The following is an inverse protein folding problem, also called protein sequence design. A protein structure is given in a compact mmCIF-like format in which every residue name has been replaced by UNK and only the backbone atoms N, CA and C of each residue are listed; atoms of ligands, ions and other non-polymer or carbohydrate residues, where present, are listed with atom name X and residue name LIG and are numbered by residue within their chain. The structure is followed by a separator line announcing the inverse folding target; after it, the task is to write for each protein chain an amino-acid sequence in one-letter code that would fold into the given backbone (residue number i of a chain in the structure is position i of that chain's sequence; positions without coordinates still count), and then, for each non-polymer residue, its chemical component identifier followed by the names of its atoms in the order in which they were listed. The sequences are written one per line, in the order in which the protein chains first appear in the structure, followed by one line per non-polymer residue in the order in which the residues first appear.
data_IF_435582171374
#
_entry.id   IF_435582171374
#
_cell.length_a   1.000
_cell.length_b   1.000
_cell.length_c   1.000
_cell.angle_alpha   90.00
_cell.angle_beta   90.00
_cell.angle_gamma   90.00
#
_symmetry.space_group_name_H-M   'P 1'
#
loop_
_entity.id
_entity.type
_entity.pdbx_description
1 polymer ?
#
# COMPACT_ATOMS: atom_id res chain seq x y z
N UNK A 1 10.44 -7.07 4.36
CA UNK A 1 10.25 -5.93 4.61
C UNK A 1 10.61 -4.78 4.18
N UNK A 2 10.38 -3.50 3.85
CA UNK A 2 11.15 -2.89 3.49
C UNK A 2 11.93 -1.93 4.25
N UNK A 3 13.36 -1.40 4.39
CA UNK A 3 13.31 -0.81 5.89
C UNK A 3 13.58 0.43 5.38
N UNK A 4 12.82 0.97 6.31
CA UNK A 4 12.15 2.68 6.24
C UNK A 4 13.50 3.51 6.81
N UNK A 5 13.84 3.15 8.37
CA UNK A 5 14.94 3.55 9.41
C UNK A 5 16.34 3.30 9.60
N UNK A 6 17.17 4.08 9.79
CA UNK A 6 18.48 3.39 10.22
C UNK A 6 18.09 2.62 11.67
N UNK A 7 19.07 2.15 12.29
CA UNK A 7 19.21 1.41 13.24
C UNK A 7 19.55 2.26 14.55
N UNK A 8 18.56 2.16 15.70
CA UNK A 8 18.93 3.02 16.88
C UNK A 8 18.44 4.38 16.68
N UNK A 9 17.73 4.41 15.49
CA UNK A 9 17.40 5.99 15.33
C UNK A 9 16.16 6.26 16.54
N UNK A 10 15.86 7.68 17.00
CA UNK A 10 14.92 7.78 18.41
C UNK A 10 13.75 8.01 17.53
N UNK A 11 12.19 7.71 18.08
CA UNK A 11 11.44 8.02 16.87
C UNK A 11 11.80 9.40 17.03
N UNK A 12 11.27 10.69 15.73
CA UNK A 12 11.44 12.14 15.57
C UNK A 12 9.88 12.77 16.09
N UNK A 13 9.06 11.49 16.85
CA UNK A 13 7.38 12.17 16.80
C UNK A 13 7.32 12.23 18.20
N UNK A 14 7.09 10.82 18.92
CA UNK A 14 7.06 10.34 20.43
C UNK A 14 8.85 10.59 21.04
N UNK A 15 9.70 10.57 20.33
CA UNK A 15 11.12 10.71 21.15
C UNK A 15 11.23 9.80 22.31
N UNK A 16 10.12 8.73 22.58
CA UNK A 16 10.52 8.00 23.61
C UNK A 16 10.81 6.29 23.55
N UNK A 17 11.06 5.89 22.31
CA UNK A 17 11.55 4.55 21.71
C UNK A 17 12.14 4.65 20.55
N UNK A 18 13.16 3.78 20.57
CA UNK A 18 14.23 3.92 18.98
C UNK A 18 13.33 3.32 17.88
N UNK A 19 13.40 3.32 16.40
CA UNK A 19 12.93 3.02 15.38
C UNK A 19 13.69 1.75 14.78
N UNK A 20 12.78 0.57 14.97
CA UNK A 20 13.40 -0.07 14.13
C UNK A 20 13.73 -0.23 12.80
N UNK A 21 14.44 -1.32 11.97
CA UNK A 21 14.99 -0.46 10.98
C UNK A 21 13.53 -0.86 10.11
N UNK A 22 12.80 -2.04 10.43
CA UNK A 22 11.46 -2.09 9.48
C UNK A 22 10.27 -0.81 10.04
N UNK A 23 10.42 -0.36 10.78
CA UNK A 23 9.32 0.60 11.00
C UNK A 23 7.87 0.37 12.07
N UNK A 24 8.34 -0.72 12.95
CA UNK A 24 7.16 -1.68 13.52
C UNK A 24 6.46 -0.50 14.63
N UNK A 25 7.54 0.38 15.34
CA UNK A 25 7.02 1.25 16.09
C UNK A 25 6.00 2.36 15.61
N UNK A 26 6.54 2.79 14.07
CA UNK A 26 6.05 3.89 13.04
C UNK A 26 4.46 3.10 13.25
N UNK A 27 4.75 2.24 13.12
CA UNK A 27 2.87 1.39 12.75
C UNK A 27 1.90 1.48 14.60
N UNK A 28 2.67 1.20 15.59
CA UNK A 28 2.29 1.50 16.79
C UNK A 28 2.48 2.39 17.49
N UNK A 29 3.07 3.67 16.91
CA UNK A 29 3.61 4.82 18.37
C UNK A 29 2.31 5.39 17.99
N UNK A 30 1.50 5.46 19.43
CA UNK A 30 0.65 6.37 19.60
C UNK A 30 0.31 8.11 19.39
N UNK A 31 1.46 8.50 19.31
CA UNK A 31 1.91 9.69 18.32
C UNK A 31 2.24 9.67 16.98
N UNK A 32 1.81 9.04 16.19
CA UNK A 32 2.10 8.73 14.75
C UNK A 32 0.64 8.23 14.40
N UNK A 33 0.53 9.06 13.02
CA UNK A 33 -0.58 7.99 12.08
C UNK A 33 0.13 7.11 11.40
N UNK A 34 0.17 5.57 12.35
CA UNK A 34 1.34 4.70 11.73
C UNK A 34 1.09 4.19 10.68
N UNK A 35 0.03 3.87 10.05
CA UNK A 35 -0.15 3.33 8.34
C UNK A 35 -0.10 4.25 7.55
N UNK A 36 -0.57 5.43 7.45
CA UNK A 36 -0.95 6.84 6.52
C UNK A 36 0.77 7.28 6.38
N UNK A 37 1.72 7.28 7.63
CA UNK A 37 3.32 7.97 7.24
C UNK A 37 3.46 6.62 6.52
N UNK A 38 4.00 5.59 7.06
CA UNK A 38 4.32 4.67 6.15
C UNK A 38 3.84 4.64 4.96
N UNK A 39 2.67 4.48 4.30
CA UNK A 39 1.88 4.78 3.24
C UNK A 39 1.91 5.68 2.32
N UNK A 40 2.13 6.97 2.76
CA UNK A 40 2.60 7.92 2.31
C UNK A 40 4.14 7.85 1.79
N UNK A 41 4.75 7.54 2.92
CA UNK A 41 6.21 7.80 2.49
C UNK A 41 6.43 6.77 0.99
N UNK A 42 5.67 5.51 1.47
CA UNK A 42 6.16 4.56 0.11
C UNK A 42 5.73 5.16 -1.16
N UNK A 43 4.36 5.35 -0.93
CA UNK A 43 3.94 6.34 -2.36
C UNK A 43 4.36 7.63 -2.77
N UNK A 44 5.22 8.02 -2.01
CA UNK A 44 5.79 9.36 -2.55
C UNK A 44 7.58 8.84 -2.79
N UNK A 45 7.93 7.90 -2.77
CA UNK A 45 8.82 6.84 -3.21
C UNK A 45 9.01 6.75 -4.58
N UNK A 46 8.26 5.65 -4.49
CA UNK A 46 7.39 4.99 -5.78
C UNK A 46 7.07 6.29 -6.88
N UNK A 47 6.04 7.30 -6.30
CA UNK A 47 6.08 8.44 -7.44
C UNK A 47 7.83 8.92 -8.18
N UNK A 48 8.33 8.82 -6.92
CA UNK A 48 9.64 9.53 -7.58
C UNK A 48 10.31 8.65 -8.13
N UNK A 49 10.55 7.62 -8.23
CA UNK A 49 11.23 6.84 -8.66
C UNK A 49 9.94 6.28 -10.48
N UNK A 50 8.68 6.62 -10.67
CA UNK A 50 8.16 6.59 -11.45
C UNK A 50 8.69 8.10 -13.04
N UNK A 51 9.05 9.39 -11.70
CA UNK A 51 9.10 10.36 -12.24
C UNK A 51 10.20 10.33 -12.56
N UNK A 52 11.51 9.73 -12.12
CA UNK A 52 12.83 9.88 -12.62
C UNK A 52 13.45 8.71 -14.02
N UNK A 53 12.24 7.62 -13.75
CA UNK A 53 12.38 6.57 -15.05
C UNK A 53 11.25 6.65 -16.21
N UNK A 54 11.03 8.40 -15.94
CA UNK A 54 9.85 9.06 -17.32
C UNK A 54 8.76 8.51 -17.50
N UNK A 55 8.21 7.43 -16.42
CA UNK A 55 7.02 6.63 -16.67
C UNK A 55 5.79 7.55 -16.28
N UNK A 56 4.87 8.05 -17.06
CA UNK A 56 3.87 8.52 -17.08
C UNK A 56 2.53 7.92 -15.92
N UNK A 57 2.41 8.49 -14.69
CA UNK A 57 1.59 8.17 -13.52
C UNK A 57 0.54 8.96 -13.27
N UNK A 58 -0.01 8.87 -12.47
CA UNK A 58 -1.29 10.00 -11.80
C UNK A 58 -1.42 9.63 -10.61
N UNK A 59 -1.03 10.41 -9.47
CA UNK A 59 -1.51 10.08 -7.81
C UNK A 59 -2.98 10.10 -7.66
N UNK A 60 -3.51 9.14 -6.68
CA UNK A 60 -5.11 9.50 -6.57
C UNK A 60 -5.64 9.51 -7.79
N UNK A 61 -5.64 8.89 -8.44
CA UNK A 61 -6.38 8.62 -9.96
C UNK A 61 -7.81 8.38 -9.56
N UNK A 62 -9.14 9.05 -10.18
CA UNK A 62 -9.94 8.52 -9.85
C UNK A 62 -10.18 7.19 -10.47
N UNK A 63 -10.53 6.16 -10.24
CA UNK A 63 -10.72 5.07 -11.07
C UNK A 63 -12.39 4.05 -10.67
N UNK A 64 -12.97 4.90 -11.41
CA UNK A 64 -14.79 4.30 -11.14
C UNK A 64 -15.15 3.19 -10.76
N UNK A 65 -14.60 1.99 -11.52
CA UNK A 65 -14.46 0.37 -11.34
C UNK A 65 -13.81 -0.29 -10.03
N UNK A 66 -13.43 0.52 -9.24
CA UNK A 66 -13.03 0.34 -7.88
C UNK A 66 -14.09 0.11 -6.75
N UNK A 67 -15.29 0.15 -7.00
CA UNK A 67 -16.51 0.49 -6.47
C UNK A 67 -16.91 -0.65 -6.42
N UNK A 68 -17.78 -1.45 -5.63
CA UNK A 68 -18.68 -2.23 -6.09
C UNK A 68 -20.14 -1.99 -5.98
N UNK A 69 -20.49 -1.86 -7.44
CA UNK A 69 -21.83 -1.86 -7.66
C UNK A 69 -22.85 -1.79 -7.10
N UNK A 70 -23.03 -2.82 -5.64
CA UNK A 70 -24.21 -3.25 -4.96
C UNK A 70 -23.22 -1.95 -3.26
N UNK A 71 -21.96 -1.65 -3.41
CA UNK A 71 -21.59 -1.33 -2.12
C UNK A 71 -22.21 0.38 -2.28
N UNK A 72 -23.22 1.32 -3.16
CA UNK A 72 -24.23 1.76 -3.79
C UNK A 72 -23.43 3.52 -3.26
N UNK A 73 -21.93 3.70 -2.97
CA UNK A 73 -21.35 4.48 -3.10
C UNK A 73 -20.79 5.13 -4.27
N UNK A 74 -21.48 6.68 -4.21
CA UNK A 74 -20.93 7.70 -5.76
C UNK A 74 -20.11 7.87 -5.77
N UNK A 75 -18.94 7.41 -5.01
CA UNK A 75 -17.85 8.87 -4.80
C UNK A 75 -16.56 7.37 -5.72
N UNK A 76 -16.19 7.67 -6.86
CA UNK A 76 -14.92 7.63 -7.25
C UNK A 76 -14.21 6.81 -6.69
N UNK A 77 -13.52 5.71 -6.25
CA UNK A 77 -12.36 5.03 -5.34
C UNK A 77 -11.23 5.64 -6.15
N UNK A 78 -10.42 6.74 -5.82
CA UNK A 78 -9.17 6.35 -6.32
C UNK A 78 -8.31 5.13 -6.38
N UNK A 79 -7.34 4.92 -7.40
CA UNK A 79 -6.10 4.33 -7.12
C UNK A 79 -5.02 4.89 -6.31
N UNK A 80 -3.97 4.64 -5.72
CA UNK A 80 -3.01 5.05 -5.02
C UNK A 80 -2.56 5.97 -5.76
N UNK A 81 -1.93 5.00 -7.00
CA UNK A 81 -1.29 5.69 -8.14
C UNK A 81 -1.71 4.92 -9.80
N UNK A 82 -2.17 5.35 -10.38
CA UNK A 82 -2.02 4.73 -12.17
C UNK A 82 -0.89 5.08 -12.85
N UNK A 83 -0.69 3.92 -13.41
CA UNK A 83 0.55 4.24 -14.71
C UNK A 83 0.38 3.59 -15.63
N UNK A 84 0.13 4.62 -16.42
CA UNK A 84 0.08 5.16 -17.72
C UNK A 84 1.22 3.84 -18.79
N UNK A 85 0.42 3.26 -19.93
CA UNK A 85 1.18 2.18 -20.55
C UNK A 85 2.29 1.44 -19.94
N UNK A 86 1.66 0.65 -18.59
CA UNK A 86 2.33 -0.88 -17.95
C UNK A 86 2.80 -1.76 -19.21
N UNK A 87 1.72 -2.63 -19.09
CA UNK A 87 2.27 -3.72 -20.07
C UNK A 87 1.16 -3.93 -20.67
N UNK A 88 1.37 -4.87 -21.97
CA UNK A 88 1.04 -4.51 -23.73
C UNK A 88 0.10 -3.55 -23.72
N UNK A 89 -0.10 -2.17 -23.45
CA UNK A 89 -0.72 -1.25 -23.65
C UNK A 89 -1.71 -0.88 -22.47
N UNK A 90 -1.80 -1.64 -21.83
CA UNK A 90 -2.74 -1.43 -20.39
C UNK A 90 -2.32 -0.42 -19.40
N UNK A 91 -3.40 0.15 -18.80
CA UNK A 91 -2.90 1.09 -17.18
C UNK A 91 -2.64 0.55 -16.27
N UNK A 92 -1.61 0.71 -15.36
CA UNK A 92 -1.80 -0.53 -13.89
C UNK A 92 -2.55 0.44 -13.02
N UNK A 93 -3.28 -0.23 -11.91
CA UNK A 93 -3.68 0.85 -10.97
C UNK A 93 -3.04 -0.34 -9.35
N UNK A 94 -2.07 0.66 -9.31
CA UNK A 94 -1.18 0.48 -8.07
C UNK A 94 -1.94 0.91 -6.80
N UNK A 95 -1.93 -0.11 -6.01
CA UNK A 95 -2.63 0.05 -4.62
C UNK A 95 -1.91 -0.80 -3.63
N UNK A 96 -1.80 0.36 -2.77
CA UNK A 96 -0.68 0.44 -1.47
C UNK A 96 -1.46 0.17 -0.15
N UNK A 97 -0.81 -1.00 0.41
CA UNK A 97 -1.39 -1.61 1.28
C UNK A 97 -0.62 -1.76 2.71
N UNK A 98 -1.15 -0.73 4.02
CA UNK A 98 -0.23 -1.22 4.92
C UNK A 98 -0.38 -2.24 5.87
N UNK A 99 -0.18 -3.12 6.36
CA UNK A 99 -0.35 -4.30 7.23
C UNK A 99 0.39 -4.71 8.33
N UNK A 100 -0.35 -4.44 9.47
CA UNK A 100 0.31 -5.03 10.42
C UNK A 100 0.93 -6.64 11.08
N UNK A 101 2.13 -6.99 10.79
CA UNK A 101 2.41 -7.57 10.75
C UNK A 101 2.24 -9.02 11.63
N UNK A 102 1.16 -8.24 13.10
CA UNK A 102 0.76 -8.96 14.27
C UNK A 102 -0.79 -8.95 13.77
N UNK A 103 -1.50 -8.80 12.79
CA UNK A 103 -2.76 -8.78 12.49
C UNK A 103 -3.13 -10.70 12.33
N UNK A 104 -4.51 -10.74 13.25
CA UNK A 104 -4.34 -11.89 13.19
C UNK A 104 -3.88 -13.14 13.99
N UNK A 105 -2.72 -12.53 15.09
CA UNK A 105 -2.24 -13.43 15.67
C UNK A 105 -2.92 -13.73 16.86
N UNK A 106 -2.74 -15.41 16.62
CA UNK A 106 -3.69 -16.30 17.43
C UNK A 106 -2.73 -17.36 18.21
N UNK A 107 -3.57 -18.58 18.36
CA UNK A 107 -2.57 -19.72 19.26
C UNK A 107 -1.23 -20.45 18.29
N UNK A 108 -1.55 -20.22 16.89
CA UNK A 108 -0.55 -20.29 15.68
C UNK A 108 0.71 -19.47 15.58
N UNK A 109 1.17 -18.73 16.78
CA UNK A 109 2.26 -18.23 16.22
C UNK A 109 2.95 -17.18 15.59
N UNK A 110 3.55 -16.33 15.20
CA UNK A 110 3.98 -15.53 13.98
C UNK A 110 4.41 -15.94 13.13
N UNK A 111 4.13 -15.83 11.58
CA UNK A 111 5.15 -16.18 10.68
C UNK A 111 5.16 -15.10 9.68
N UNK A 112 6.38 -14.61 9.74
CA UNK A 112 6.96 -13.68 8.73
C UNK A 112 6.02 -13.73 7.23
N UNK A 113 5.65 -12.28 7.10
CA UNK A 113 4.72 -12.02 5.87
C UNK A 113 3.75 -12.60 5.78
N UNK A 114 2.97 -13.76 6.55
CA UNK A 114 1.70 -14.39 6.68
C UNK A 114 0.12 -13.54 6.51
N UNK A 115 0.84 -12.28 7.15
CA UNK A 115 -0.50 -11.26 7.44
C UNK A 115 -0.62 -10.32 5.94
N UNK A 116 0.47 -10.23 5.41
CA UNK A 116 0.89 -9.24 3.75
C UNK A 116 0.04 -10.10 3.00
N UNK A 117 0.91 -11.33 3.03
CA UNK A 117 -0.40 -12.40 2.06
C UNK A 117 -1.23 -12.81 2.10
N UNK A 118 -1.93 -12.82 3.13
CA UNK A 118 -3.43 -12.77 2.89
C UNK A 118 -4.21 -11.59 3.13
N UNK A 119 -3.82 -10.31 2.79
CA UNK A 119 -4.33 -9.07 2.89
C UNK A 119 -3.72 -8.65 0.94
N UNK A 120 -3.15 -9.80 0.77
CA UNK A 120 -2.64 -9.64 -0.62
C UNK A 120 -3.75 -10.20 -1.73
N UNK A 121 -3.96 -11.46 -1.26
CA UNK A 121 -4.80 -12.35 -1.89
C UNK A 121 -6.54 -11.56 -1.99
N UNK A 122 -6.92 -11.14 -0.57
CA UNK A 122 -7.81 -10.58 -0.34
C UNK A 122 -8.38 -9.43 -1.73
N UNK A 123 -7.04 -8.39 -1.34
CA UNK A 123 -7.24 -7.53 -2.67
C UNK A 123 -7.15 -7.71 -4.07
N UNK A 124 -6.44 -8.70 -3.88
CA UNK A 124 -6.51 -8.87 -5.30
C UNK A 124 -7.79 -9.79 -6.04
N UNK A 125 -8.31 -11.10 -5.03
CA UNK A 125 -10.17 -11.34 -5.05
C UNK A 125 -11.01 -10.07 -5.44
N UNK A 126 -10.73 -9.24 -5.20
CA UNK A 126 -11.90 -7.73 -4.63
C UNK A 126 -11.57 -6.86 -6.19
N UNK A 127 -10.52 -7.33 -6.55
CA UNK A 127 -10.44 -5.95 -7.27
C UNK A 127 -9.51 -6.34 -8.99
N UNK A 128 -8.71 -7.34 -8.94
CA UNK A 128 -8.08 -7.87 -9.83
C UNK A 128 -8.81 -8.02 -11.17
N UNK A 129 -9.89 -8.83 -11.21
CA UNK A 129 -10.90 -9.01 -11.96
C UNK A 129 -11.66 -7.77 -12.98
N UNK A 130 -12.22 -6.90 -12.33
CA UNK A 130 -12.78 -5.64 -12.24
C UNK A 130 -11.55 -5.17 -13.23
N UNK A 131 -10.38 -4.81 -12.00
CA UNK A 131 -9.47 -4.08 -13.68
C UNK A 131 -9.30 -4.44 -15.16
N UNK A 132 -8.92 -6.34 -14.90
CA UNK A 132 -8.74 -6.73 -16.10
C UNK A 132 -9.95 -6.74 -17.14
N UNK A 133 -11.26 -6.29 -16.54
CA UNK A 133 -12.41 -5.68 -17.30
C UNK A 133 -12.58 -4.83 -18.27
N UNK A 134 -11.95 -3.47 -17.67
CA UNK A 134 -11.87 -2.37 -17.60
C UNK A 134 -10.27 -1.83 -18.09
N UNK A 135 -9.52 -3.15 -18.43
CA UNK A 135 -8.35 -2.92 -19.32
C UNK A 135 -7.12 -2.54 -18.57
N UNK A 136 -7.19 -2.34 -17.60
CA UNK A 136 -6.29 -2.43 -16.18
C UNK A 136 -5.50 -3.58 -15.58
N UNK A 137 -4.32 -3.09 -15.31
CA UNK A 137 -3.67 -4.53 -14.32
C UNK A 137 -3.84 -3.75 -13.21
N UNK A 138 -4.09 -4.79 -12.33
CA UNK A 138 -4.26 -4.71 -10.53
C UNK A 138 -2.89 -4.58 -10.31
N UNK A 139 -1.96 -3.76 -9.49
CA UNK A 139 -0.43 -4.35 -9.08
C UNK A 139 -0.71 -3.61 -7.27
N UNK A 140 -0.76 -4.96 -7.02
CA UNK A 140 -0.65 -4.85 -5.11
C UNK A 140 0.52 -4.29 -4.69
N UNK A 141 0.82 -3.71 -3.87
CA UNK A 141 1.91 -3.29 -3.21
C UNK A 141 2.04 -3.26 -1.76
N UNK A 142 2.33 -4.17 -1.00
CA UNK A 142 2.71 -4.72 0.50
C UNK A 142 3.48 -3.99 1.70
N UNK A 143 2.95 -3.35 2.61
CA UNK A 143 4.03 -3.08 4.16
C UNK A 143 3.73 -3.56 4.89
#
# INVERSE_FOLDING_TARGET
MIPMYPEDETCPICRKACMDKDGEHAVHCKELSGFKYRHDWVWDVLWDILRRARISAKKEAPVNFFTDPMEGRSTLRPADLLVFSWGRGKHACVDLTGVSPLVGLRENGFVAGQAARKAESKKVDKHAKTCAENQHVFVPFFL
#
